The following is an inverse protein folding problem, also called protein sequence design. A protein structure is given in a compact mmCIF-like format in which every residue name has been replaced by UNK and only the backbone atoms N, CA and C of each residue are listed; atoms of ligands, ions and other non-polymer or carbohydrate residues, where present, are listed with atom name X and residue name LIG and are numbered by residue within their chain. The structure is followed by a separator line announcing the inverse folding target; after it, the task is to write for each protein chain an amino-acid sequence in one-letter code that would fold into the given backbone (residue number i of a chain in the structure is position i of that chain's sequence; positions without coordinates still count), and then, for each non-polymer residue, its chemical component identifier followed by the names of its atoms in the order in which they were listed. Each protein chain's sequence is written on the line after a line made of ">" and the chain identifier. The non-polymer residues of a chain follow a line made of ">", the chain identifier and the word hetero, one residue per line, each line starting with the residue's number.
data_IF_313813043503
#
_entry.id   IF_313813043503
#
_cell.length_a   1.000
_cell.length_b   1.000
_cell.length_c   1.000
_cell.angle_alpha   90.00
_cell.angle_beta   90.00
_cell.angle_gamma   90.00
#
_symmetry.space_group_name_H-M   'P 1'
#
loop_
_entity.id
_entity.type
_entity.pdbx_description
1 polymer ?
#
# COMPACT_ATOMS: atom_id res chain seq x y z
N UNK A 1 -3.34 -15.41 -2.83
CA UNK A 1 -4.19 -14.76 -3.17
C UNK A 1 -4.52 -13.82 -2.30
N UNK A 2 -4.91 -12.35 -2.38
CA UNK A 2 -5.42 -11.72 -2.06
C UNK A 2 -6.59 -11.06 -2.28
N UNK A 3 -7.24 -11.35 -2.34
CA UNK A 3 -7.80 -11.05 -3.98
C UNK A 3 -8.50 -9.51 -3.34
N UNK A 4 -8.23 -8.61 -2.12
CA UNK A 4 -8.77 -7.14 -1.72
C UNK A 4 -8.12 -6.29 -1.79
N UNK A 5 -6.52 -7.22 -1.63
CA UNK A 5 -5.18 -6.08 -1.63
C UNK A 5 -5.71 -5.02 0.24
N UNK A 6 -6.22 -5.77 0.72
CA UNK A 6 -6.04 -5.19 1.84
C UNK A 6 -4.98 -5.88 2.97
N UNK A 7 -4.38 -5.01 3.90
CA UNK A 7 -3.67 -5.32 4.96
C UNK A 7 -4.68 -6.36 5.87
N UNK A 8 -3.29 -7.26 5.86
CA UNK A 8 -3.84 -8.57 7.10
C UNK A 8 -3.93 -7.96 8.61
N UNK A 9 -3.34 -7.23 8.81
CA UNK A 9 -3.14 -6.49 10.05
C UNK A 9 -4.50 -5.81 10.74
N UNK A 10 -4.40 -4.87 9.46
CA UNK A 10 -5.54 -3.65 10.15
C UNK A 10 -6.85 -3.73 9.00
N UNK A 11 -7.15 -4.21 8.02
CA UNK A 11 -8.66 -4.45 7.01
C UNK A 11 -8.15 -3.54 6.32
N UNK A 12 -7.29 -2.35 6.12
CA UNK A 12 -7.13 -1.30 5.65
C UNK A 12 -6.30 -1.57 4.41
N UNK A 13 -6.90 -0.84 2.96
CA UNK A 13 -6.29 -1.29 1.57
C UNK A 13 -5.11 -0.88 1.34
N UNK A 14 -3.94 -2.00 0.94
CA UNK A 14 -2.74 -1.80 1.58
C UNK A 14 -2.29 -1.07 -0.16
N UNK A 15 -0.37 -0.27 0.56
CA UNK A 15 -0.28 -0.01 1.56
C UNK A 15 -0.75 0.79 2.35
N UNK A 16 -1.06 0.24 3.54
CA UNK A 16 -1.24 1.31 4.94
C UNK A 16 0.55 1.78 5.00
N UNK A 17 -0.13 2.51 6.35
CA UNK A 17 1.15 2.98 7.01
C UNK A 17 2.00 2.79 7.95
N UNK A 18 1.62 1.92 8.26
CA UNK A 18 2.41 0.77 9.08
C UNK A 18 3.22 0.06 8.06
N UNK A 19 2.75 -0.48 6.93
CA UNK A 19 3.20 -1.56 6.02
C UNK A 19 4.30 -1.41 5.19
N UNK A 20 3.87 0.19 4.69
CA UNK A 20 4.84 1.31 4.39
C UNK A 20 6.36 1.33 4.95
N UNK A 21 6.04 1.50 6.16
CA UNK A 21 7.00 2.09 6.94
C UNK A 21 8.01 0.49 7.22
N UNK A 22 7.06 -0.85 7.67
CA UNK A 22 7.90 -1.71 7.61
C UNK A 22 8.39 -2.24 6.37
N UNK A 23 8.24 -1.94 5.09
CA UNK A 23 8.44 -2.19 3.89
C UNK A 23 10.06 -1.37 3.59
N UNK A 24 10.21 -0.04 4.16
CA UNK A 24 11.13 0.94 4.25
C UNK A 24 12.43 0.37 4.75
N UNK A 25 11.61 0.35 6.23
CA UNK A 25 13.05 -0.41 7.57
C UNK A 25 13.50 -1.99 6.61
N UNK A 26 12.72 -2.69 6.17
CA UNK A 26 13.62 -4.03 5.70
C UNK A 26 14.04 -3.31 4.29
N UNK A 27 13.35 -2.22 3.69
CA UNK A 27 14.35 -2.31 1.97
C UNK A 27 15.18 -1.53 2.74
N UNK A 28 15.76 -1.09 3.51
CA UNK A 28 16.38 0.48 3.82
C UNK A 28 17.94 0.97 2.77
N UNK A 29 18.43 -0.11 2.52
CA UNK A 29 19.50 -0.23 1.37
C UNK A 29 19.45 -0.99 0.24
N UNK A 30 17.90 -1.48 0.15
CA UNK A 30 17.83 -1.89 -1.15
C UNK A 30 16.31 -1.06 -1.81
N UNK A 31 16.60 0.21 -1.89
CA UNK A 31 15.44 0.88 -2.80
C UNK A 31 15.11 0.47 -3.91
N UNK A 32 15.90 -0.29 -4.70
CA UNK A 32 15.29 -0.91 -6.14
C UNK A 32 14.54 -2.12 -5.89
N UNK A 33 14.95 -3.02 -5.19
CA UNK A 33 14.26 -4.26 -4.64
C UNK A 33 13.46 -3.59 -3.87
N UNK A 34 13.05 -2.77 -3.34
CA UNK A 34 11.67 -2.26 -2.72
C UNK A 34 10.77 -1.97 -3.78
N UNK A 35 11.39 -1.18 -5.09
CA UNK A 35 10.24 -0.77 -5.79
C UNK A 35 10.02 -2.29 -7.02
N UNK A 36 10.58 -2.86 -7.24
CA UNK A 36 10.39 -3.96 -7.96
C UNK A 36 9.49 -5.38 -6.97
N UNK A 37 9.57 -5.15 -5.84
CA UNK A 37 8.91 -5.99 -4.89
C UNK A 37 7.34 -5.55 -5.07
N UNK A 38 7.20 -3.96 -4.76
CA UNK A 38 6.18 -3.28 -5.29
C UNK A 38 5.22 -3.43 -6.44
N UNK A 39 6.19 -3.65 -7.45
CA UNK A 39 5.95 -3.29 -8.79
C UNK A 39 5.38 -4.52 -8.84
N UNK A 40 5.61 -5.85 -8.65
CA UNK A 40 5.11 -7.24 -8.72
C UNK A 40 3.86 -7.29 -8.04
N UNK A 41 3.77 -6.65 -7.20
CA UNK A 41 2.67 -6.76 -6.26
C UNK A 41 1.57 -5.56 -6.81
N UNK A 42 1.50 -4.40 -7.46
CA UNK A 42 0.80 -3.65 -8.31
C UNK A 42 0.32 -4.96 -9.05
N UNK A 43 0.92 -5.73 -10.12
CA UNK A 43 1.00 -6.01 -11.41
C UNK A 43 -0.44 -7.21 -10.78
N UNK A 44 -0.59 -7.99 -9.59
CA UNK A 44 -0.73 -8.96 -8.88
C UNK A 44 -2.49 -8.25 -8.83
N UNK A 45 -1.97 -6.98 -7.97
CA UNK A 45 -3.26 -5.83 -7.95
C UNK A 45 -4.48 -5.69 -9.18
N UNK A 46 -3.72 -4.97 -10.09
CA UNK A 46 -4.29 -4.62 -10.71
C UNK A 46 -4.90 -6.12 -11.31
N UNK A 47 -4.56 -7.20 -11.73
CA UNK A 47 -5.08 -8.91 -11.93
C UNK A 47 -6.47 -8.57 -11.05
N UNK A 48 -6.57 -9.15 -10.05
CA UNK A 48 -6.96 -9.20 -8.91
C UNK A 48 -8.23 -8.49 -8.84
N UNK A 49 -8.43 -6.82 -9.00
CA UNK A 49 -9.24 -5.88 -8.94
C UNK A 49 -9.98 -6.04 -10.83
N UNK A 50 -9.19 -6.40 -11.91
CA UNK A 50 -9.44 -6.45 -12.97
C UNK A 50 -10.70 -7.60 -13.37
N UNK A 51 -10.26 -8.70 -12.54
CA UNK A 51 -11.26 -10.30 -12.58
C UNK A 51 -12.54 -9.49 -11.11
N UNK A 52 -12.04 -8.71 -10.31
CA UNK A 52 -13.57 -8.72 -9.71
C UNK A 52 -14.51 -7.27 -10.45
N UNK A 53 -13.80 -6.93 -11.47
CA UNK A 53 -14.45 -5.69 -12.02
C UNK A 53 -14.17 -4.43 -11.27
N UNK A 54 -13.47 -4.17 -10.28
CA UNK A 54 -13.48 -3.07 -9.69
C UNK A 54 -12.39 -2.19 -10.52
N UNK A 55 -12.68 -0.62 -10.06
CA UNK A 55 -11.78 0.60 -10.15
C UNK A 55 -10.37 0.27 -9.58
N UNK A 56 -9.40 0.42 -11.67
CA UNK A 56 -7.76 0.10 -11.09
C UNK A 56 -7.09 1.47 -10.90
N UNK A 57 -7.80 2.27 -11.30
CA UNK A 57 -7.32 3.78 -10.87
C UNK A 57 -6.95 3.95 -9.88
N UNK A 58 -5.89 4.78 -9.88
CA UNK A 58 -5.21 5.36 -8.71
C UNK A 58 -4.01 4.20 -7.64
N UNK A 59 -4.09 3.07 -8.10
CA UNK A 59 -3.55 1.86 -7.67
C UNK A 59 -1.93 1.86 -8.10
N UNK A 60 -1.85 2.38 -9.37
CA UNK A 60 0.19 2.38 -9.32
C UNK A 60 0.27 3.92 -8.22
N UNK A 61 -0.76 4.92 -8.52
CA UNK A 61 0.39 5.88 -7.40
C UNK A 61 0.19 5.45 -6.08
N UNK A 62 -0.86 4.73 -5.55
CA UNK A 62 -1.02 4.27 -4.07
C UNK A 62 0.38 3.49 -3.92
N UNK A 63 0.72 2.51 -5.16
CA UNK A 63 2.19 1.53 -4.64
C UNK A 63 3.25 2.29 -5.19
N UNK A 64 3.34 3.02 -6.02
CA UNK A 64 4.64 3.49 -6.19
C UNK A 64 4.98 4.94 -6.23
N UNK A 65 3.40 5.62 -6.13
CA UNK A 65 3.47 7.26 -6.10
C UNK A 65 4.34 7.71 -4.33
N UNK A 66 4.20 6.94 -3.75
CA UNK A 66 5.22 7.39 -2.08
C UNK A 66 6.79 7.18 -2.22
N UNK A 67 6.88 6.16 -3.16
CA UNK A 67 8.29 5.83 -3.08
C UNK A 67 9.13 7.12 -4.37
N UNK A 68 8.16 7.42 -5.37
CA UNK A 68 8.73 8.83 -6.11
C UNK A 68 9.01 10.40 -5.35
N UNK A 69 7.87 10.49 -4.04
CA UNK A 69 8.36 11.08 -3.43
C UNK A 69 9.64 11.24 -2.56
N UNK A 70 10.66 11.52 -2.74
CA UNK A 70 12.24 11.66 -2.25
C UNK A 70 12.06 12.66 -1.32
N UNK A 71 11.63 11.94 0.28
CA UNK A 71 12.25 12.94 1.23
C UNK A 71 11.43 13.72 1.96
N UNK A 72 10.15 14.34 2.01
CA UNK A 72 9.49 15.15 2.63
C UNK A 72 8.18 14.72 2.38
N UNK A 73 7.43 14.67 3.24
CA UNK A 73 5.92 14.85 3.88
C UNK A 73 4.69 14.05 2.55
N UNK A 74 4.17 13.58 2.89
CA UNK A 74 3.21 13.31 2.06
C UNK A 74 1.99 14.20 1.66
N UNK A 75 2.02 14.55 0.27
CA UNK A 75 1.01 15.68 0.16
C UNK A 75 -0.25 15.23 0.45
N UNK A 76 -1.25 15.65 1.65
CA UNK A 76 -2.51 15.47 2.06
C UNK A 76 -2.36 13.76 2.77
N UNK A 77 -2.58 14.36 4.22
CA UNK A 77 -2.60 13.21 5.46
C UNK A 77 -4.03 12.90 5.06
N UNK A 78 -4.43 11.77 4.41
CA UNK A 78 -5.24 10.95 4.48
C UNK A 78 -5.17 10.09 6.04
N UNK A 79 -5.26 10.82 6.97
CA UNK A 79 -5.76 9.88 8.49
C UNK A 79 -6.45 8.94 8.38
N UNK A 80 -6.34 7.98 7.48
CA UNK A 80 -6.50 6.08 7.54
C UNK A 80 -6.19 5.97 9.31
N UNK A 81 -7.02 6.13 10.35
CA UNK A 81 -6.94 5.89 11.71
C UNK A 81 -6.58 4.42 11.25
N UNK A 82 -6.08 3.56 11.26
CA UNK A 82 -5.86 2.45 10.84
C UNK A 82 -4.92 2.21 12.32
N UNK A 83 -5.46 1.98 13.45
CA UNK A 83 -4.88 1.98 14.80
C UNK A 83 -5.87 1.75 15.96
N UNK A 84 -6.82 2.45 15.57
CA UNK A 84 -7.83 2.51 17.12
C UNK A 84 -8.83 1.43 16.88
N UNK A 85 -8.49 0.56 17.90
CA UNK A 85 -9.52 -0.35 18.38
C UNK A 85 -11.13 0.68 17.88
N UNK A 86 -11.89 -0.05 17.18
CA UNK A 86 -13.41 0.54 17.36
C UNK A 86 -14.25 -0.04 18.06
N UNK A 87 -13.83 0.22 19.40
CA UNK A 87 -14.74 -0.14 20.65
C UNK A 87 -16.48 -0.56 20.32
N UNK A 88 -17.06 -1.48 20.00
CA UNK A 88 -18.30 -1.51 19.73
C UNK A 88 -19.18 -1.85 21.23
N UNK A 89 -19.82 -0.60 21.42
CA UNK A 89 -20.60 -1.10 22.71
C UNK A 89 -21.61 -1.89 21.83
#
# INVERSE_FOLDING_TARGET
>A
MRPLWRCRRCGCPWPCSPARLALLVEYKDARSSLAVSLSLALADALDDLHRLGLDTGGVHARFLGWLRARGGLPPSAEGHNCGKPQARA
#
